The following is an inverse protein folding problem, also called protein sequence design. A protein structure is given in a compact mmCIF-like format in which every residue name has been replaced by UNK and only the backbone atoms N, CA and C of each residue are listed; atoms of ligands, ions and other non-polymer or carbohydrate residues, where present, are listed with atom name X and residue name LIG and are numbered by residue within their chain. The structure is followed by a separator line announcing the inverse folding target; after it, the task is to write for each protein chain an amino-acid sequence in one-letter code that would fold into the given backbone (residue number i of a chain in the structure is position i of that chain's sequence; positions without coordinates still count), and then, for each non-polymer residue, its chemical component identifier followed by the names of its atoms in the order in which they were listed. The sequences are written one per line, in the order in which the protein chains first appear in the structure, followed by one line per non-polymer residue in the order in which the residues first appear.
data_IF_541547113142
#
_entry.id   IF_541547113142
#
_cell.length_a   1.000
_cell.length_b   1.000
_cell.length_c   1.000
_cell.angle_alpha   90.00
_cell.angle_beta   90.00
_cell.angle_gamma   90.00
#
_symmetry.space_group_name_H-M   'P 1'
#
loop_
_entity.id
_entity.type
_entity.pdbx_description
1 polymer ?
#
# COMPACT_ATOMS: atom_id res chain seq x y z
N UNK A 1 -8.79 -12.01 25.61
CA UNK A 1 -6.96 -11.57 24.77
C UNK A 1 -7.41 -10.15 24.38
N UNK A 2 -5.95 -10.02 24.15
CA UNK A 2 -6.25 -8.45 23.45
C UNK A 2 -6.01 -9.26 22.20
N UNK A 3 -6.95 -8.47 21.59
CA UNK A 3 -6.77 -8.44 19.88
C UNK A 3 -5.57 -8.37 19.32
N UNK A 4 -5.07 -9.40 18.35
CA UNK A 4 -3.55 -8.94 17.82
C UNK A 4 -3.60 -8.30 15.82
N UNK A 5 -2.92 -7.26 15.91
CA UNK A 5 -2.93 -6.65 14.49
C UNK A 5 -1.51 -7.17 13.76
N UNK A 6 -1.82 -8.03 12.74
CA UNK A 6 0.08 -7.93 11.98
C UNK A 6 0.10 -6.55 11.34
N UNK A 7 1.44 -6.51 11.12
CA UNK A 7 1.73 -4.72 10.13
C UNK A 7 2.66 -5.83 9.21
N UNK A 8 2.51 -5.27 8.32
CA UNK A 8 3.35 -5.19 6.84
C UNK A 8 3.23 -4.09 6.50
N UNK A 9 5.03 -4.15 6.31
CA UNK A 9 5.68 -2.90 6.12
C UNK A 9 5.91 -2.82 4.76
N UNK A 10 5.67 -1.87 4.12
CA UNK A 10 6.02 -1.43 2.91
C UNK A 10 7.15 -0.69 2.33
N UNK A 11 8.12 0.11 3.61
CA UNK A 11 8.99 0.74 2.80
C UNK A 11 9.79 1.10 2.04
N UNK A 12 10.16 -0.43 1.85
CA UNK A 12 11.20 -0.73 0.94
C UNK A 12 11.33 -1.14 0.06
N UNK A 13 9.69 -1.14 -0.94
CA UNK A 13 9.33 -1.48 -1.35
C UNK A 13 8.35 -0.29 -2.22
N UNK A 14 7.09 -0.36 -1.97
CA UNK A 14 5.75 0.93 -2.05
C UNK A 14 6.49 1.76 -1.33
N UNK A 15 6.48 2.26 -0.29
CA UNK A 15 7.07 3.38 -0.20
C UNK A 15 8.11 4.28 -0.71
N UNK A 16 9.12 3.64 -0.76
CA UNK A 16 10.05 3.98 -1.81
C UNK A 16 9.77 4.09 -3.41
N UNK A 17 9.10 3.51 -3.62
CA UNK A 17 8.62 3.55 -4.99
C UNK A 17 7.35 4.26 -4.95
N UNK A 18 6.62 4.68 -4.70
CA UNK A 18 5.29 5.90 -4.52
C UNK A 18 5.98 6.91 -4.02
N UNK A 19 6.89 7.60 -3.16
CA UNK A 19 7.74 8.52 -2.86
C UNK A 19 9.16 9.56 -3.64
N UNK A 20 9.47 8.13 -4.09
CA UNK A 20 11.06 8.25 -4.53
C UNK A 20 11.53 8.30 -6.02
N UNK A 21 9.93 7.43 -6.53
CA UNK A 21 9.98 6.66 -8.51
C UNK A 21 10.84 5.55 -8.08
N UNK A 22 10.80 5.01 -6.89
CA UNK A 22 11.77 3.35 -6.82
C UNK A 22 13.34 3.90 -7.42
N UNK A 23 14.29 5.14 -6.47
CA UNK A 23 15.08 5.15 -6.23
C UNK A 23 16.29 4.81 -5.49
N UNK A 24 15.31 3.93 -4.51
CA UNK A 24 16.56 3.82 -3.57
C UNK A 24 17.42 2.79 -3.78
N UNK A 25 18.99 2.92 -3.49
CA UNK A 25 20.08 1.97 -3.85
C UNK A 25 20.41 0.84 -3.05
N UNK A 26 20.88 -0.41 -3.33
CA UNK A 26 21.19 -1.13 -2.29
C UNK A 26 21.94 -1.18 -1.09
N UNK A 27 23.26 -0.02 -1.31
CA UNK A 27 23.40 0.72 -0.19
C UNK A 27 22.56 1.34 1.38
N UNK A 28 21.95 2.12 0.63
CA UNK A 28 20.67 2.68 1.37
C UNK A 28 19.53 1.63 2.05
N UNK A 29 19.51 0.88 1.25
CA UNK A 29 18.71 -0.79 2.00
C UNK A 29 19.58 -0.98 3.29
N UNK A 30 20.81 -1.90 2.86
CA UNK A 30 21.81 -2.01 4.01
C UNK A 30 21.53 -0.76 5.18
N UNK A 31 22.14 0.25 4.65
CA UNK A 31 21.64 1.41 6.04
C UNK A 31 20.77 0.97 7.44
N UNK A 32 19.53 0.42 6.11
CA UNK A 32 18.29 0.11 7.29
C UNK A 32 18.09 -1.06 7.87
N UNK A 33 19.35 -2.22 6.96
CA UNK A 33 18.99 -3.77 7.71
C UNK A 33 19.12 -3.83 9.07
N UNK A 34 20.80 -3.74 9.58
CA UNK A 34 20.40 -3.80 10.97
C UNK A 34 19.83 -3.83 11.94
N UNK A 35 18.46 -2.78 11.59
CA UNK A 35 17.62 -2.17 12.91
C UNK A 35 16.18 -3.00 12.03
N UNK A 36 15.78 -3.70 10.75
CA UNK A 36 14.73 -3.73 10.69
C UNK A 36 14.54 -5.42 11.30
N UNK A 37 15.97 -6.24 11.57
CA UNK A 37 15.97 -7.51 12.23
C UNK A 37 15.62 -7.80 13.26
N UNK A 38 15.29 -6.56 14.49
CA UNK A 38 14.66 -6.17 15.39
C UNK A 38 13.43 -5.78 15.66
N UNK A 39 12.66 -5.34 14.38
CA UNK A 39 11.70 -4.73 14.31
C UNK A 39 10.46 -5.42 14.46
N UNK A 40 10.22 -6.92 14.08
CA UNK A 40 9.26 -7.94 13.86
C UNK A 40 8.29 -7.66 13.21
N UNK A 41 8.21 -7.07 12.19
CA UNK A 41 6.64 -6.95 11.47
C UNK A 41 6.79 -7.99 11.17
N UNK A 42 5.13 -8.49 10.15
CA UNK A 42 4.73 -9.72 10.35
C UNK A 42 5.14 -9.97 8.95
N UNK A 43 5.56 -9.32 7.87
CA UNK A 43 6.10 -8.99 6.75
C UNK A 43 6.27 -7.80 6.21
N UNK A 44 7.38 -7.63 5.34
CA UNK A 44 7.98 -6.53 4.80
C UNK A 44 8.22 -6.85 3.26
N UNK A 45 7.17 -5.69 2.45
CA UNK A 45 7.32 -5.57 0.83
C UNK A 45 8.54 -5.18 0.78
N UNK A 46 9.18 -5.94 -0.24
CA UNK A 46 10.89 -5.69 -0.55
C UNK A 46 11.57 -5.76 -1.80
N UNK A 47 10.24 -6.08 -2.24
CA UNK A 47 10.09 -6.48 -4.41
C UNK A 47 9.48 -6.59 -4.78
N UNK A 48 9.19 -6.82 -6.10
CA UNK A 48 8.59 -6.47 -7.00
C UNK A 48 7.67 -5.34 -7.38
N UNK A 49 6.98 -5.57 -7.91
CA UNK A 49 6.31 -3.65 -8.94
C UNK A 49 7.33 -3.59 -9.92
N UNK A 50 7.86 -2.33 -9.24
CA UNK A 50 8.94 -1.16 -10.60
C UNK A 50 10.29 -1.60 -10.17
N UNK A 51 10.37 -2.28 -8.70
CA UNK A 51 11.88 -2.35 -7.56
C UNK A 51 12.91 -2.94 -8.92
N UNK A 52 12.91 -4.86 -9.05
CA UNK A 52 13.40 -4.65 -9.98
C UNK A 52 13.83 -4.45 -11.84
N UNK A 53 12.82 -3.68 -12.37
CA UNK A 53 13.53 -2.87 -13.43
C UNK A 53 13.86 -1.19 -13.18
N UNK A 54 13.46 -0.86 -12.29
CA UNK A 54 14.07 0.27 -11.83
C UNK A 54 15.95 0.06 -11.46
N UNK A 55 16.15 -1.33 -9.99
CA UNK A 55 17.55 -1.15 -10.09
C UNK A 55 18.20 -1.69 -11.35
N UNK A 56 17.97 -2.14 -12.15
CA UNK A 56 18.82 -2.30 -13.39
C UNK A 56 18.77 -1.28 -13.95
N UNK A 57 17.54 -0.60 -14.41
CA UNK A 57 17.71 0.23 -14.99
C UNK A 57 18.52 1.38 -14.81
N UNK A 58 18.48 2.07 -13.68
CA UNK A 58 18.59 2.95 -12.90
C UNK A 58 19.51 3.57 -12.36
N UNK A 59 20.10 2.33 -11.44
CA UNK A 59 20.70 1.64 -10.35
C UNK A 59 22.06 1.06 -10.83
N UNK A 60 21.68 0.52 -11.91
CA UNK A 60 23.05 -0.67 -12.57
C UNK A 60 23.15 -1.53 -11.25
N UNK A 61 22.38 -2.07 -10.37
CA UNK A 61 22.36 -3.71 -9.61
C UNK A 61 21.63 -4.28 -10.08
N UNK A 62 21.35 -5.27 -9.50
CA UNK A 62 21.22 -7.00 -9.57
C UNK A 62 20.01 -7.17 -8.42
N UNK A 63 18.77 -6.91 -8.71
CA UNK A 63 17.06 -7.45 -8.18
C UNK A 63 17.42 -8.37 -7.51
N UNK A 64 18.21 -9.63 -7.69
CA UNK A 64 18.34 -11.02 -7.09
C UNK A 64 18.86 -10.87 -5.65
N UNK A 65 20.46 -10.22 -5.73
CA UNK A 65 21.01 -9.86 -4.92
C UNK A 65 20.27 -9.19 -3.62
N UNK A 66 19.50 -8.01 -4.09
CA UNK A 66 18.56 -7.48 -2.87
C UNK A 66 18.07 -8.22 -2.62
N UNK A 67 17.20 -9.23 -2.99
CA UNK A 67 16.09 -9.92 -2.48
C UNK A 67 16.85 -10.74 -1.24
N UNK A 68 18.34 -12.02 -1.77
CA UNK A 68 19.23 -12.17 -0.79
C UNK A 68 19.67 -11.83 0.25
N UNK A 69 20.12 -10.52 0.18
CA UNK A 69 20.75 -9.95 0.78
C UNK A 69 19.79 -9.10 2.01
N UNK A 70 18.58 -8.70 1.50
CA UNK A 70 17.39 -9.07 2.33
C UNK A 70 17.09 -10.18 3.21
N UNK A 71 16.94 -11.26 2.33
CA UNK A 71 17.02 -12.44 3.52
C UNK A 71 17.49 -13.11 4.40
N UNK A 72 18.57 -12.74 4.17
CA UNK A 72 20.01 -13.16 4.87
C UNK A 72 19.77 -12.15 6.40
N UNK A 73 19.32 -10.95 6.21
CA UNK A 73 19.53 -10.23 7.39
C UNK A 73 17.90 -10.09 8.08
N UNK A 74 16.90 -10.19 7.25
CA UNK A 74 15.40 -10.31 8.38
C UNK A 74 15.15 -11.42 8.12
N UNK A 75 14.90 -12.08 7.20
CA UNK A 75 14.08 -13.83 7.19
C UNK A 75 14.08 -14.43 7.71
N UNK A 76 14.22 -14.48 8.71
CA UNK A 76 14.12 -15.48 10.44
C UNK A 76 13.04 -14.54 11.21
N UNK A 77 13.02 -13.07 11.04
CA UNK A 77 12.67 -12.55 11.86
C UNK A 77 10.75 -11.97 11.23
N UNK A 78 10.49 -11.83 9.93
CA UNK A 78 9.66 -11.17 8.98
C UNK A 78 9.70 -11.72 7.66
N UNK A 79 8.44 -12.24 7.49
CA UNK A 79 8.34 -12.83 5.88
C UNK A 79 8.67 -11.65 4.51
N UNK A 80 9.57 -11.95 4.03
CA UNK A 80 9.35 -11.23 2.79
C UNK A 80 8.44 -11.23 1.50
N UNK A 81 7.87 -10.31 1.54
CA UNK A 81 6.97 -9.93 -0.04
C UNK A 81 7.21 -8.91 -1.20
N UNK A 82 7.18 -10.09 -2.13
CA UNK A 82 7.40 -9.13 -3.50
C UNK A 82 5.77 -8.75 -3.92
N UNK A 83 4.96 -7.92 -4.72
CA UNK A 83 4.28 -8.22 -5.43
C UNK A 83 4.66 -8.10 -6.73
N UNK A 84 3.44 -8.95 -7.25
CA UNK A 84 3.59 -9.59 -8.84
C UNK A 84 2.22 -9.38 -9.50
N UNK A 85 2.12 -8.96 -10.92
CA UNK A 85 1.37 -8.61 -12.05
C UNK A 85 0.65 -9.68 -12.44
N UNK A 86 0.22 -11.07 -11.51
CA UNK A 86 -0.09 -12.18 -11.94
C UNK A 86 0.80 -12.62 -13.02
N UNK A 87 0.52 -13.06 -14.76
CA UNK A 87 1.08 -13.71 -15.41
C UNK A 87 2.39 -12.74 -16.19
N UNK A 88 2.04 -11.52 -15.83
CA UNK A 88 3.00 -10.50 -16.29
C UNK A 88 4.19 -10.28 -15.20
N UNK A 89 4.21 -10.94 -14.08
CA UNK A 89 5.09 -11.20 -13.05
C UNK A 89 5.60 -9.19 -12.66
N UNK A 90 6.92 -9.11 -13.18
CA UNK A 90 7.33 -8.06 -12.54
C UNK A 90 7.26 -7.17 -14.00
N UNK A 91 7.18 -7.54 -15.32
CA UNK A 91 6.87 -7.01 -16.72
C UNK A 91 5.60 -6.60 -17.19
N UNK A 92 5.34 -6.09 -18.74
CA UNK A 92 4.40 -5.62 -19.00
C UNK A 92 3.59 -6.08 -19.99
N UNK A 93 4.26 -7.65 -20.46
CA UNK A 93 3.63 -8.33 -21.26
C UNK A 93 3.02 -9.69 -20.33
N UNK A 94 2.36 -10.50 -20.61
CA UNK A 94 1.88 -12.24 -19.89
C UNK A 94 3.21 -13.12 -20.55
N UNK A 95 3.80 -13.30 -19.64
CA UNK A 95 4.82 -14.84 -20.21
C UNK A 95 3.84 -16.38 -19.90
N UNK A 96 4.29 -17.10 -20.68
CA UNK A 96 4.24 -18.32 -21.07
C UNK A 96 4.56 -19.30 -19.26
N UNK A 97 3.77 -20.23 -19.46
CA UNK A 97 3.77 -20.73 -17.78
C UNK A 97 5.13 -21.39 -17.22
N UNK A 98 6.09 -21.83 -17.85
CA UNK A 98 7.66 -22.31 -18.36
C UNK A 98 8.43 -21.27 -17.60
N UNK A 99 8.24 -20.18 -17.88
CA UNK A 99 8.53 -18.64 -17.37
C UNK A 99 7.98 -18.43 -16.06
N UNK A 100 7.02 -18.47 -15.49
CA UNK A 100 5.96 -18.50 -14.75
C UNK A 100 7.03 -19.55 -13.22
N UNK A 101 6.26 -20.49 -13.71
CA UNK A 101 6.94 -21.50 -12.84
C UNK A 101 8.83 -21.44 -12.56
N UNK A 102 9.77 -21.42 -13.48
CA UNK A 102 10.85 -20.68 -13.25
C UNK A 102 10.97 -19.62 -12.37
N UNK A 103 10.23 -18.74 -12.24
CA UNK A 103 10.27 -17.30 -11.74
C UNK A 103 9.71 -17.48 -10.36
N UNK A 104 8.62 -18.38 -10.48
CA UNK A 104 8.13 -18.49 -8.65
C UNK A 104 9.02 -18.95 -7.80
N UNK A 105 9.62 -20.34 -7.89
CA UNK A 105 10.88 -21.25 -7.63
C UNK A 105 12.01 -20.45 -7.81
N UNK A 106 12.65 -19.83 -8.06
CA UNK A 106 13.68 -19.00 -8.06
C UNK A 106 13.44 -17.71 -6.79
N UNK A 107 12.05 -17.01 -6.97
CA UNK A 107 11.78 -16.12 -5.95
C UNK A 107 12.09 -16.92 -4.41
N UNK A 108 10.72 -17.93 -4.41
CA UNK A 108 10.99 -18.62 -2.68
C UNK A 108 12.22 -19.52 -2.69
N UNK A 109 13.04 -19.65 -3.47
CA UNK A 109 14.22 -20.10 -3.49
C UNK A 109 15.60 -19.09 -2.98
N UNK A 110 15.15 -18.19 -3.26
CA UNK A 110 16.04 -16.71 -2.90
C UNK A 110 15.38 -16.08 -1.67
N UNK A 111 14.45 -16.60 -1.08
CA UNK A 111 13.87 -16.44 0.40
C UNK A 111 12.90 -15.07 0.03
N UNK A 112 11.82 -15.41 -0.94
CA UNK A 112 10.73 -14.56 -1.09
C UNK A 112 9.69 -15.78 0.11
N UNK A 113 9.05 -15.33 0.96
CA UNK A 113 7.88 -15.97 1.61
C UNK A 113 6.43 -16.11 1.32
N UNK A 114 6.30 -14.86 0.51
CA UNK A 114 4.78 -14.25 0.19
C UNK A 114 4.87 -13.60 -1.16
N UNK A 115 4.08 -14.03 -2.61
CA UNK A 115 4.01 -13.57 -3.15
C UNK A 115 2.20 -12.56 -3.32
N UNK A 116 2.53 -11.60 -3.13
CA UNK A 116 1.13 -10.65 -3.42
C UNK A 116 0.82 -10.59 -4.91
N UNK A 117 -0.05 -11.34 -5.17
CA UNK A 117 -0.55 -11.43 -6.85
C UNK A 117 -1.38 -10.52 -7.00
N UNK A 118 -1.88 -9.65 -8.03
CA UNK A 118 -3.00 -9.23 -8.42
C UNK A 118 -3.57 -8.91 -9.81
N UNK A 119 -4.26 -8.33 -10.61
CA UNK A 119 -4.66 -7.75 -11.62
C UNK A 119 -5.12 -6.67 -11.70
N UNK A 120 -4.83 -5.54 -12.33
CA UNK A 120 -5.58 -4.00 -11.71
C UNK A 120 -6.73 -4.32 -12.27
N UNK A 121 -7.30 -5.08 -13.13
CA UNK A 121 -9.15 -5.64 -13.77
C UNK A 121 -9.41 -6.76 -13.19
N UNK A 122 -8.70 -7.14 -12.05
CA UNK A 122 -9.52 -8.47 -11.15
C UNK A 122 -9.74 -9.65 -11.86
N UNK A 123 -9.15 -10.00 -13.16
CA UNK A 123 -9.20 -10.86 -13.94
C UNK A 123 -8.66 -11.66 -13.01
N UNK A 124 -9.06 -13.03 -12.86
CA UNK A 124 -8.49 -14.00 -11.94
C UNK A 124 -8.32 -15.22 -12.89
N UNK A 125 -8.06 -15.09 -14.02
CA UNK A 125 -7.42 -16.08 -14.91
C UNK A 125 -6.24 -15.58 -14.85
N UNK A 126 -6.09 -14.39 -15.28
CA UNK A 126 -4.83 -13.63 -15.32
C UNK A 126 -3.86 -14.14 -13.83
N UNK A 127 -4.39 -14.18 -12.93
CA UNK A 127 -3.63 -14.54 -11.71
C UNK A 127 -3.43 -15.84 -11.19
N UNK A 128 -3.59 -17.07 -11.86
CA UNK A 128 -4.19 -18.23 -11.45
C UNK A 128 -2.93 -19.46 -11.93
N UNK A 129 -2.03 -19.07 -12.77
CA UNK A 129 -0.42 -19.82 -13.17
C UNK A 129 0.24 -18.89 -11.78
N UNK A 130 -0.17 -17.97 -11.63
CA UNK A 130 1.34 -17.72 -10.51
C UNK A 130 1.08 -17.95 -9.05
N UNK A 131 -0.55 -18.45 -8.57
CA UNK A 131 -1.01 -18.52 -7.29
C UNK A 131 -0.50 -20.23 -7.53
N UNK A 132 -0.78 -20.61 -8.66
CA UNK A 132 -0.28 -22.34 -8.66
C UNK A 132 0.71 -22.70 -8.04
N UNK A 133 2.14 -21.77 -8.82
CA UNK A 133 3.64 -22.16 -9.02
C UNK A 133 3.98 -21.57 -7.37
N UNK A 134 3.92 -20.50 -7.15
CA UNK A 134 3.96 -19.91 -5.35
C UNK A 134 3.78 -21.33 -4.58
N UNK A 135 2.57 -21.27 -4.84
CA UNK A 135 2.02 -22.60 -4.27
C UNK A 135 2.76 -23.77 -3.72
N UNK A 136 2.84 -24.29 -5.32
CA UNK A 136 3.78 -25.26 -5.27
C UNK A 136 5.22 -25.65 -4.70
N UNK A 137 6.20 -24.04 -4.90
CA UNK A 137 7.25 -24.33 -4.88
C UNK A 137 7.49 -23.73 -2.69
N UNK A 138 6.05 -23.99 -1.91
CA UNK A 138 6.03 -23.60 -0.57
C UNK A 138 5.56 -21.86 -0.35
N UNK A 139 5.75 -20.93 -1.39
CA UNK A 139 5.15 -19.72 -1.10
C UNK A 139 3.76 -19.35 -0.07
N UNK A 140 3.80 -18.66 -0.05
CA UNK A 140 2.32 -17.90 0.50
C UNK A 140 2.10 -17.12 -0.88
N UNK A 141 0.25 -17.30 -1.49
CA UNK A 141 -0.16 -16.70 -2.09
C UNK A 141 -1.16 -15.73 -1.37
N UNK A 142 -0.75 -14.35 -1.42
CA UNK A 142 -1.62 -13.33 -1.41
C UNK A 142 -2.30 -12.60 -2.69
N UNK A 143 -3.45 -12.60 -2.83
CA UNK A 143 -4.18 -12.49 -3.80
C UNK A 143 -5.05 -11.15 -3.94
N UNK A 144 -4.55 -10.37 -4.61
CA UNK A 144 -5.11 -8.86 -3.93
C UNK A 144 -6.44 -8.18 -5.25
N UNK A 145 -7.23 -8.15 -5.07
CA UNK A 145 -8.61 -7.55 -4.86
C UNK A 145 -8.75 -6.16 -5.37
N UNK A 146 -8.62 -5.67 -6.39
CA UNK A 146 -8.06 -4.27 -6.94
C UNK A 146 -9.28 -3.69 -6.51
N UNK A 147 -9.09 -2.67 -5.76
CA UNK A 147 -10.29 -1.14 -5.28
C UNK A 147 -10.48 -0.27 -6.54
N UNK A 148 -11.64 -0.35 -7.38
CA UNK A 148 -11.80 0.55 -8.15
C UNK A 148 -13.29 1.59 -7.75
N UNK A 149 -13.94 2.49 -8.46
CA UNK A 149 -14.99 3.38 -8.84
C UNK A 149 -15.55 3.34 -9.96
N UNK A 150 -17.00 2.91 -10.47
CA UNK A 150 -17.39 3.22 -11.46
C UNK A 150 -17.27 4.54 -12.15
N UNK A 151 -17.06 4.37 -13.31
CA UNK A 151 -16.77 5.86 -14.27
C UNK A 151 -18.13 6.73 -14.11
N UNK A 152 -18.05 8.11 -13.91
CA UNK A 152 -18.46 8.93 -13.52
C UNK A 152 -19.50 9.35 -15.09
N UNK A 153 -20.70 8.40 -15.63
CA UNK A 153 -21.06 9.12 -16.32
C UNK A 153 -22.43 9.57 -16.56
N UNK A 154 -22.66 10.91 -17.37
CA UNK A 154 -23.94 11.87 -16.98
C UNK A 154 -25.25 11.13 -16.81
N UNK A 155 -25.91 11.69 -16.22
CA UNK A 155 -27.51 10.54 -15.96
C UNK A 155 -28.29 11.28 -17.28
N UNK A 156 -28.69 10.56 -17.69
CA UNK A 156 -30.27 10.61 -19.23
C UNK A 156 -31.21 11.32 -18.11
N UNK A 157 -30.75 12.34 -18.98
CA UNK A 157 -31.84 13.90 -19.11
C UNK A 157 -33.32 13.06 -18.75
N UNK A 158 -34.78 13.65 -18.43
CA UNK A 158 -35.46 13.42 -18.30
C UNK A 158 -36.18 12.81 -19.42
N UNK A 159 -36.08 13.51 -20.68
CA UNK A 159 -36.59 12.88 -22.03
C UNK A 159 -36.15 11.47 -22.03
N UNK A 160 -34.56 11.70 -22.21
CA UNK A 160 -33.72 9.82 -22.36
C UNK A 160 -34.12 8.82 -21.67
N UNK A 161 -34.65 9.39 -20.43
CA UNK A 161 -35.41 8.45 -19.84
C UNK A 161 -36.68 8.44 -20.00
N UNK A 162 -37.70 8.79 -20.40
CA UNK A 162 -39.13 8.52 -20.90
C UNK A 162 -38.96 7.88 -22.20
N UNK A 163 -37.58 8.23 -23.00
CA UNK A 163 -37.39 7.72 -24.15
C UNK A 163 -36.44 5.77 -24.14
N UNK A 164 -36.77 5.03 -22.84
CA UNK A 164 -36.16 4.16 -22.55
C UNK A 164 -34.78 3.53 -22.23
N UNK A 165 -34.10 4.96 -22.10
CA UNK A 165 -32.61 4.88 -21.79
C UNK A 165 -32.67 4.99 -20.07
N UNK A 166 -31.56 4.10 -19.82
CA UNK A 166 -31.49 3.17 -18.65
C UNK A 166 -30.06 4.25 -18.28
N UNK A 167 -29.86 4.64 -16.53
CA UNK A 167 -29.13 4.80 -16.07
C UNK A 167 -27.76 3.83 -16.32
N UNK A 168 -27.02 4.16 -15.63
CA UNK A 168 -25.72 3.07 -15.90
C UNK A 168 -25.80 2.38 -14.54
N UNK A 169 -25.37 0.84 -14.97
CA UNK A 169 -25.96 -0.16 -13.93
C UNK A 169 -24.18 0.03 -12.83
N UNK A 170 -24.52 -0.14 -11.77
CA UNK A 170 -23.20 -0.33 -10.93
C UNK A 170 -22.60 -1.50 -10.88
N UNK A 171 -21.02 -1.64 -11.52
CA UNK A 171 -19.98 -2.54 -11.82
C UNK A 171 -19.86 -2.78 -10.52
N UNK A 172 -18.90 -1.80 -9.61
CA UNK A 172 -18.07 -2.15 -8.54
C UNK A 172 -18.66 -2.34 -7.14
N UNK A 173 -19.57 -2.97 -7.12
CA UNK A 173 -20.94 -3.62 -6.10
C UNK A 173 -19.95 -4.22 -5.02
N UNK A 174 -20.31 -4.38 -3.80
CA UNK A 174 -20.14 -5.45 -2.76
C UNK A 174 -20.21 -6.74 -3.39
N UNK A 175 -21.20 -7.11 -4.39
CA UNK A 175 -21.12 -7.91 -4.73
C UNK A 175 -19.83 -9.04 -5.42
N UNK A 176 -19.87 -7.63 -6.43
CA UNK A 176 -18.44 -7.93 -7.68
C UNK A 176 -17.26 -7.84 -6.82
N UNK A 177 -16.90 -7.38 -5.75
CA UNK A 177 -15.21 -7.60 -5.30
C UNK A 177 -15.55 -8.91 -4.08
N UNK A 178 -17.02 -9.10 -3.22
CA UNK A 178 -16.99 -10.50 -2.93
C UNK A 178 -16.43 -11.69 -3.58
N UNK A 179 -17.18 -11.43 -5.29
CA UNK A 179 -17.12 -12.70 -5.59
C UNK A 179 -15.78 -12.87 -6.51
N UNK A 180 -14.71 -11.85 -6.88
CA UNK A 180 -13.77 -12.07 -6.62
C UNK A 180 -12.80 -12.40 -6.13
N UNK A 181 -12.78 -11.97 -4.60
CA UNK A 181 -11.96 -12.49 -3.36
C UNK A 181 -12.58 -14.43 -2.58
N UNK A 182 -13.60 -14.49 -3.67
CA UNK A 182 -13.97 -16.07 -3.73
C UNK A 182 -13.54 -16.90 -4.81
N UNK A 183 -13.25 -16.04 -5.87
CA UNK A 183 -13.42 -16.65 -7.05
C UNK A 183 -11.47 -16.70 -6.60
N UNK A 184 -10.65 -16.16 -5.72
CA UNK A 184 -9.28 -16.15 -5.71
C UNK A 184 -9.22 -16.78 -4.86
N UNK A 185 -10.05 -17.10 -3.51
CA UNK A 185 -9.59 -17.77 -2.25
C UNK A 185 -9.98 -19.43 -3.09
N UNK A 186 -10.52 -19.51 -4.38
CA UNK A 186 -11.26 -21.00 -4.32
C UNK A 186 -9.61 -21.39 -5.76
N UNK A 187 -9.09 -20.35 -5.73
CA UNK A 187 -7.58 -20.72 -6.70
C UNK A 187 -6.68 -21.22 -5.39
N UNK A 188 -6.52 -21.22 -4.29
CA UNK A 188 -5.79 -21.93 -2.96
C UNK A 188 -5.10 -20.63 -2.64
N UNK A 189 -5.56 -19.10 -2.60
CA UNK A 189 -4.59 -18.57 -1.92
C UNK A 189 -4.93 -18.34 -0.94
N UNK A 190 -3.73 -18.13 0.10
CA UNK A 190 -3.67 -18.10 1.30
C UNK A 190 -3.91 -16.83 2.20
N UNK A 191 -4.51 -15.91 1.57
CA UNK A 191 -4.59 -14.44 2.13
C UNK A 191 -5.46 -13.37 0.99
N UNK A 192 -6.44 -12.45 1.58
CA UNK A 192 -6.92 -11.54 0.57
C UNK A 192 -6.40 -10.28 0.65
N UNK A 193 -6.09 -9.57 0.32
CA UNK A 193 -5.10 -8.35 0.15
C UNK A 193 -6.88 -7.07 -0.87
N UNK A 194 -7.25 -7.07 0.25
CA UNK A 194 -7.84 -5.16 -0.35
C UNK A 194 -7.17 -3.99 -0.72
N UNK A 195 -6.85 -3.98 -2.21
CA UNK A 195 -5.87 -3.23 -2.68
C UNK A 195 -6.42 -2.14 -3.47
N UNK A 196 -6.48 -1.06 -2.72
CA UNK A 196 -7.03 0.32 -3.00
C UNK A 196 -5.42 0.97 -3.48
N UNK A 197 -4.93 0.56 -4.56
CA UNK A 197 -3.70 1.26 -5.38
C UNK A 197 -3.56 2.92 -5.50
N UNK A 198 -5.00 3.18 -5.37
CA UNK A 198 -5.37 5.15 -5.66
C UNK A 198 -5.33 5.49 -4.56
N UNK A 199 -6.22 5.37 -3.10
CA UNK A 199 -6.31 5.49 -2.34
C UNK A 199 -7.35 6.23 -1.85
N UNK A 200 -8.74 5.41 -2.88
CA UNK A 200 -9.85 5.76 -3.15
C UNK A 200 -10.62 5.73 -2.39
N UNK A 201 -10.79 4.47 -1.46
CA UNK A 201 -11.21 3.59 -0.77
C UNK A 201 -11.48 4.76 0.30
N UNK A 202 -13.08 4.87 1.01
CA UNK A 202 -13.32 5.62 1.99
C UNK A 202 -13.61 4.62 3.07
N UNK A 203 -13.63 5.11 4.79
CA UNK A 203 -13.47 4.52 5.67
C UNK A 203 -14.87 3.81 5.66
N UNK A 204 -16.11 4.46 5.35
CA UNK A 204 -17.38 3.63 5.77
C UNK A 204 -17.26 2.24 4.76
N UNK A 205 -16.73 2.71 3.43
CA UNK A 205 -16.48 1.66 2.28
C UNK A 205 -15.88 0.44 2.74
N UNK A 206 -14.65 0.48 3.21
CA UNK A 206 -13.39 -0.03 3.39
C UNK A 206 -13.76 -1.36 4.67
N UNK A 207 -14.29 -0.79 5.77
CA UNK A 207 -15.18 -1.16 7.07
C UNK A 207 -16.60 -2.15 6.29
N UNK A 208 -16.98 -1.74 5.27
CA UNK A 208 -18.36 -2.40 5.01
C UNK A 208 -17.21 -4.09 4.38
N UNK A 209 -16.79 -4.19 3.65
CA UNK A 209 -15.97 -5.40 2.49
C UNK A 209 -15.16 -5.73 3.54
N UNK A 210 -14.19 -5.39 4.61
CA UNK A 210 -13.45 -6.17 5.43
C UNK A 210 -14.24 -7.29 6.27
N UNK A 211 -15.62 -6.56 6.48
CA UNK A 211 -16.76 -7.15 6.86
C UNK A 211 -17.22 -8.24 6.48
N UNK A 212 -17.37 -7.67 5.37
CA UNK A 212 -17.89 -8.64 4.07
C UNK A 212 -17.36 -9.96 4.18
N UNK A 213 -15.89 -9.66 3.77
CA UNK A 213 -14.46 -10.83 3.62
C UNK A 213 -15.14 -11.79 4.60
N UNK A 214 -14.30 -10.94 5.60
CA UNK A 214 -14.31 -11.83 7.44
C UNK A 214 -15.35 -12.61 7.14
N UNK A 215 -16.78 -12.08 6.99
CA UNK A 215 -17.81 -13.50 6.97
C UNK A 215 -18.19 -14.66 6.04
N UNK A 216 -17.47 -14.22 5.42
CA UNK A 216 -17.60 -15.25 3.82
C UNK A 216 -16.22 -15.85 3.14
N UNK A 217 -15.10 -15.53 3.86
CA UNK A 217 -13.98 -16.01 3.38
C UNK A 217 -13.20 -16.14 4.68
N UNK A 218 -12.57 -17.69 4.80
CA UNK A 218 -11.80 -18.43 6.35
C UNK A 218 -10.28 -18.20 6.25
N UNK A 219 -9.97 -17.03 5.43
CA UNK A 219 -8.38 -17.10 4.99
C UNK A 219 -8.63 -15.33 5.95
N UNK A 220 -7.23 -15.20 5.83
CA UNK A 220 -6.78 -13.67 6.05
C UNK A 220 -7.19 -12.99 5.07
N UNK A 221 -7.53 -11.63 6.18
CA UNK A 221 -7.85 -10.46 5.09
C UNK A 221 -6.74 -9.14 5.30
N UNK A 222 -6.34 -8.76 4.45
CA UNK A 222 -5.46 -7.38 4.41
C UNK A 222 -5.82 -6.59 4.16
N UNK A 223 -5.47 -5.35 4.10
CA UNK A 223 -5.63 -3.94 3.37
C UNK A 223 -4.67 -3.17 3.10
N UNK A 224 -4.55 -2.56 2.03
CA UNK A 224 -3.58 -2.12 1.11
C UNK A 224 -4.32 -0.63 1.06
N UNK A 225 -3.90 0.38 1.19
CA UNK A 225 -4.16 1.91 0.53
C UNK A 225 -2.81 2.91 0.33
N UNK A 226 -3.26 3.68 -0.28
CA UNK A 226 -2.23 4.98 -0.17
C UNK A 226 -3.19 6.08 0.60
N UNK A 227 -2.14 7.32 0.59
CA UNK A 227 -3.13 8.48 1.79
C UNK A 227 -3.45 9.67 0.49
N UNK A 228 -2.94 9.89 -0.94
CA UNK A 228 -2.42 10.50 -1.89
C UNK A 228 -4.01 11.62 -2.01
N UNK A 229 -4.89 10.68 -1.35
CA UNK A 229 -6.52 11.36 -1.86
C UNK A 229 -6.97 12.03 0.07
N UNK A 230 -6.63 11.35 0.29
CA UNK A 230 -6.34 12.07 1.91
C UNK A 230 -7.59 11.16 2.86
N UNK A 231 -7.55 9.99 2.37
CA UNK A 231 -8.59 8.94 2.91
C UNK A 231 -7.84 8.05 4.01
N UNK A 232 -6.55 7.80 3.35
CA UNK A 232 -5.70 6.60 3.70
C UNK A 232 -5.29 6.03 5.22
N UNK A 233 -5.12 7.37 6.21
CA UNK A 233 -4.75 6.87 7.65
C UNK A 233 -6.48 6.93 8.16
N UNK A 234 -7.55 7.32 7.84
CA UNK A 234 -8.75 7.06 7.82
C UNK A 234 -9.39 5.95 7.83
N UNK A 235 -9.22 5.16 6.79
CA UNK A 235 -10.06 4.19 6.06
C UNK A 235 -8.60 3.09 6.51
N UNK A 236 -7.54 3.18 7.35
CA UNK A 236 -6.67 2.32 7.97
C UNK A 236 -7.76 2.02 8.88
N UNK A 237 -7.61 3.56 10.00
CA UNK A 237 -8.28 3.24 11.18
C UNK A 237 -10.02 2.17 11.48
N UNK A 238 -10.71 2.61 10.40
CA UNK A 238 -11.81 2.32 10.18
C UNK A 238 -11.58 0.50 9.47
N UNK A 239 -10.86 0.40 8.84
CA UNK A 239 -10.61 -1.43 8.44
C UNK A 239 -10.23 -1.90 9.92
N UNK A 240 -9.49 -1.50 10.92
CA UNK A 240 -8.84 -1.87 12.15
C UNK A 240 -9.67 -1.91 13.06
N UNK A 241 -10.89 -1.07 13.15
CA UNK A 241 -11.95 -1.44 13.71
C UNK A 241 -13.09 -2.57 13.41
N UNK A 242 -13.23 -2.54 11.80
CA UNK A 242 -14.08 -3.57 11.41
C UNK A 242 -13.18 -4.86 11.28
N UNK A 243 -12.06 -5.14 12.02
CA UNK A 243 -11.70 -6.55 12.54
C UNK A 243 -10.59 -6.70 11.23
N UNK A 244 -10.45 -6.38 10.27
CA UNK A 244 -9.12 -6.55 9.30
C UNK A 244 -7.94 -7.40 9.89
N UNK A 245 -6.96 -8.50 9.30
CA UNK A 245 -5.99 -9.08 10.22
C UNK A 245 -4.58 -8.79 10.22
N UNK A 246 -4.76 -7.74 8.85
CA UNK A 246 -3.24 -7.55 8.69
C UNK A 246 -3.78 -6.19 7.88
N UNK A 247 -2.56 -5.31 8.08
CA UNK A 247 -2.89 -4.20 7.68
C UNK A 247 -0.99 -3.43 6.87
N UNK A 248 -1.05 -2.79 5.96
CA UNK A 248 0.17 -2.37 5.28
C UNK A 248 0.29 -0.71 5.47
N UNK A 249 1.69 -0.46 5.80
CA UNK A 249 2.16 0.57 6.69
C UNK A 249 3.64 0.97 5.99
N UNK A 250 3.55 2.44 6.42
CA UNK A 250 5.41 2.60 6.27
C UNK A 250 5.93 3.28 6.84
N UNK A 251 7.31 2.99 7.14
CA UNK A 251 7.86 4.01 8.50
C UNK A 251 7.92 5.51 7.83
N UNK A 252 7.87 6.52 8.93
CA UNK A 252 7.83 8.00 9.03
C UNK A 252 7.78 8.15 8.27
N UNK A 253 8.90 8.73 7.67
CA UNK A 253 9.85 9.56 6.54
C UNK A 253 9.08 8.96 4.86
N UNK A 254 8.55 7.84 5.05
CA UNK A 254 8.49 7.06 3.12
C UNK A 254 7.10 6.80 3.71
N UNK A 255 6.46 7.33 4.43
CA UNK A 255 4.78 7.59 4.98
C UNK A 255 4.22 8.66 4.22
N UNK A 256 2.57 8.21 4.30
CA UNK A 256 1.78 9.27 4.01
C UNK A 256 1.55 10.10 2.36
N UNK A 257 0.93 10.70 1.87
CA UNK A 257 0.97 11.43 0.86
C UNK A 257 1.10 10.53 -0.40
N UNK A 258 1.76 10.35 -1.33
CA UNK A 258 2.02 8.94 -2.34
C UNK A 258 2.27 7.57 -1.66
N UNK A 259 2.25 7.78 -0.42
CA UNK A 259 2.59 6.41 0.32
C UNK A 259 1.55 5.95 0.88
N UNK A 260 1.46 4.85 1.66
CA UNK A 260 0.94 3.84 2.78
C UNK A 260 0.98 4.79 4.20
N UNK A 261 0.03 4.69 4.98
CA UNK A 261 -0.43 5.50 6.50
C UNK A 261 0.87 5.34 7.17
N UNK A 262 1.26 6.27 7.83
CA UNK A 262 2.54 5.92 8.84
C UNK A 262 2.48 4.97 10.00
N UNK A 263 3.45 3.97 10.21
CA UNK A 263 3.09 2.67 11.35
C UNK A 263 3.28 3.34 12.80
N UNK A 264 3.52 4.62 13.01
CA UNK A 264 3.54 5.19 14.12
C UNK A 264 1.97 6.09 14.47
N UNK A 265 1.28 6.20 13.88
CA UNK A 265 0.03 7.01 13.67
C UNK A 265 -0.64 5.73 14.07
N UNK A 266 -0.76 4.35 13.03
CA UNK A 266 -1.32 3.58 13.43
C UNK A 266 -0.91 3.07 14.60
N UNK A 267 0.34 2.90 15.49
CA UNK A 267 0.22 2.11 16.46
C UNK A 267 -0.04 3.15 17.74
N UNK A 268 -0.32 4.56 17.68
CA UNK A 268 -1.10 5.71 18.36
C UNK A 268 -2.38 4.92 18.69
N UNK A 269 -3.59 4.49 17.30
CA UNK A 269 -4.39 4.09 17.57
C UNK A 269 -4.96 2.83 17.88
N UNK A 270 -3.89 1.66 17.62
CA UNK A 270 -3.87 0.56 17.89
C UNK A 270 -3.66 0.64 19.33
N UNK A 271 -2.58 1.21 20.32
CA UNK A 271 -2.47 2.05 21.77
C UNK A 271 -3.37 2.05 22.46
N UNK A 272 -4.22 2.89 21.96
CA UNK A 272 -5.74 3.29 22.36
C UNK A 272 -6.80 2.49 22.12
N UNK A 273 -6.96 2.02 20.99
CA UNK A 273 -8.04 0.38 21.12
C UNK A 273 -7.83 -0.69 21.89
N UNK A 274 -6.39 -0.59 22.52
CA UNK A 274 -6.17 -1.49 23.34
C UNK A 274 -5.74 -3.62 22.13
N UNK A 275 -5.12 -3.08 20.99
CA UNK A 275 -4.72 -4.14 19.77
C UNK A 275 -3.00 -3.81 20.27
N UNK A 276 -2.58 -5.05 19.97
CA UNK A 276 -0.96 -5.66 19.72
C UNK A 276 -0.95 -5.94 18.75
N UNK A 277 0.31 -4.70 17.95
CA UNK A 277 0.63 -4.86 16.62
C UNK A 277 2.06 -6.19 16.68
N UNK A 278 2.66 -5.76 17.73
CA UNK A 278 3.75 -7.20 17.99
C UNK A 278 5.04 -6.43 17.39
N UNK A 279 5.10 -5.54 16.86
CA UNK A 279 6.19 -4.70 16.09
C UNK A 279 6.73 -3.93 17.21
N UNK A 280 8.33 -4.11 17.05
CA UNK A 280 9.40 -3.11 18.38
C UNK A 280 9.21 -1.70 17.56
N UNK A 281 8.82 -1.07 18.10
CA UNK A 281 8.70 0.93 18.13
C UNK A 281 10.04 1.15 18.36
N UNK A 282 10.70 0.64 19.23
CA UNK A 282 11.99 1.15 19.29
C UNK A 282 13.13 0.88 18.19
N UNK A 283 12.84 -0.15 17.70
CA UNK A 283 13.85 -0.45 16.43
C UNK A 283 13.30 0.21 15.24
N UNK A 284 12.00 0.87 14.78
CA UNK A 284 11.24 1.54 14.07
C UNK A 284 11.98 2.77 14.20
N UNK A 285 12.03 3.35 15.24
CA UNK A 285 12.94 4.66 15.48
C UNK A 285 14.16 5.10 15.06
N UNK A 286 14.72 3.67 14.88
CA UNK A 286 16.27 3.61 14.95
C UNK A 286 16.26 3.67 13.06
N UNK A 287 15.21 2.48 12.47
CA UNK A 287 14.83 2.72 10.90
C UNK A 287 14.87 3.88 10.46
N UNK A 288 13.97 4.75 11.10
CA UNK A 288 13.34 6.67 11.21
C UNK A 288 14.72 7.12 10.93
N UNK A 289 16.05 6.96 11.58
CA UNK A 289 16.93 7.97 11.89
C UNK A 289 17.65 7.56 10.73
N UNK A 290 17.93 6.43 10.33
CA UNK A 290 18.51 6.66 8.42
C UNK A 290 17.54 6.56 7.68
N UNK A 291 16.29 6.41 7.39
CA UNK A 291 15.19 6.87 6.64
C UNK A 291 15.44 8.45 6.31
N UNK A 292 15.28 9.74 7.56
CA UNK A 292 15.45 10.49 7.32
C UNK A 292 16.78 10.85 6.24
N UNK A 293 17.63 10.59 6.47
CA UNK A 293 18.68 10.88 5.77
C UNK A 293 18.37 10.32 4.61
N UNK A 294 18.34 9.08 4.27
CA UNK A 294 17.93 8.55 2.81
C UNK A 294 16.81 9.38 1.89
N UNK A 295 15.92 9.78 3.18
CA UNK A 295 14.91 10.81 2.05
C UNK A 295 15.45 12.21 1.93
N UNK A 296 16.71 12.83 2.15
CA UNK A 296 17.31 14.01 1.96
C UNK A 296 17.65 13.39 0.69
N UNK A 297 18.52 12.32 0.41
CA UNK A 297 19.43 11.78 -0.45
C UNK A 297 18.76 11.96 -1.87
N UNK A 298 17.70 11.15 -1.40
CA UNK A 298 16.56 10.88 -2.55
C UNK A 298 15.99 12.01 -3.27
N UNK A 299 15.57 12.73 -2.57
CA UNK A 299 14.86 14.04 -3.14
C UNK A 299 16.18 15.12 -3.69
N UNK A 300 17.29 15.18 -3.15
CA UNK A 300 18.09 15.56 -3.76
C UNK A 300 18.45 14.97 -5.11
N UNK A 301 18.51 13.83 -5.45
CA UNK A 301 19.13 13.16 -6.15
C UNK A 301 17.86 12.80 -7.60
N UNK A 302 16.89 12.70 -7.20
CA UNK A 302 15.45 12.45 -7.79
C UNK A 302 14.88 13.94 -8.62
N UNK A 303 14.95 14.12 -7.25
CA UNK A 303 13.75 15.26 -7.70
C UNK A 303 15.09 16.85 -8.04
N UNK A 304 16.16 17.12 -7.48
CA UNK A 304 17.06 18.18 -7.48
C UNK A 304 16.41 19.16 -6.72
N UNK A 305 15.81 18.66 -5.47
CA UNK A 305 15.31 19.79 -4.52
C UNK A 305 14.61 19.14 -3.40
N UNK A 306 15.39 19.76 -2.43
CA UNK A 306 14.30 19.32 -0.73
C UNK A 306 13.55 19.42 -0.66
N UNK A 307 12.57 18.53 -0.29
CA UNK A 307 11.18 18.66 0.32
C UNK A 307 10.37 18.67 1.39
N UNK A 308 9.63 19.76 2.12
CA UNK A 308 9.26 19.43 3.57
C UNK A 308 9.53 18.05 3.90
N UNK A 309 10.11 17.76 5.16
CA UNK A 309 9.92 16.46 5.96
C UNK A 309 8.80 16.56 7.04
N UNK A 310 8.21 15.42 7.20
CA UNK A 310 7.31 15.53 8.94
C UNK A 310 8.22 15.56 9.64
N UNK A 311 7.43 16.47 10.83
CA UNK A 311 7.88 16.81 12.05
C UNK A 311 8.19 15.17 12.59
N UNK A 312 9.47 15.48 13.21
CA UNK A 312 9.79 14.18 14.15
C UNK A 312 9.25 14.13 14.48
N UNK A 313 8.49 12.61 14.95
CA UNK A 313 7.92 11.88 15.92
C UNK A 313 8.18 10.58 16.43
N UNK A 314 8.53 9.89 18.17
CA UNK A 314 8.53 8.71 18.64
C UNK A 314 7.21 8.57 19.77
N UNK A 315 6.60 7.66 18.89
CA UNK A 315 5.30 7.20 20.11
C UNK A 315 5.43 6.92 20.80
N UNK A 316 6.75 6.27 21.23
CA UNK A 316 7.55 5.49 22.72
C UNK A 316 7.84 6.88 24.18
N UNK A 317 8.62 8.11 23.01
CA UNK A 317 8.85 9.07 24.13
C UNK A 317 8.43 10.27 24.02
N UNK A 318 7.80 10.44 22.75
CA UNK A 318 7.02 12.21 22.63
C UNK A 318 5.71 12.05 23.10
N UNK A 319 5.26 12.96 23.96
CA UNK A 319 4.36 13.48 24.63
C UNK A 319 3.79 14.80 23.39
N UNK A 320 2.48 13.87 22.85
CA UNK A 320 1.48 14.55 21.84
C UNK A 320 1.12 15.92 23.13
N UNK A 321 0.78 17.03 22.37
CA UNK A 321 0.03 17.75 22.80
C UNK A 321 -1.88 17.50 23.10
N UNK A 322 -2.48 17.77 24.05
CA UNK A 322 -3.88 17.41 24.50
C UNK A 322 -4.64 17.48 23.71
N UNK A 323 -4.66 18.73 22.23
CA UNK A 323 -5.49 18.80 21.39
C UNK A 323 -5.03 18.18 20.39
N UNK A 324 -4.16 17.33 20.42
CA UNK A 324 -3.50 16.06 19.26
C UNK A 324 -4.21 14.52 19.57
N UNK A 325 -3.73 14.65 20.81
CA UNK A 325 -3.71 13.43 21.42
C UNK A 325 -5.89 13.32 21.53
N UNK A 326 -6.30 14.17 21.43
CA UNK A 326 -7.79 14.20 21.48
C UNK A 326 -7.92 14.10 20.27
N UNK A 327 -7.54 14.39 19.62
CA UNK A 327 -8.09 14.13 17.55
C UNK A 327 -7.98 12.53 17.19
N UNK A 328 -7.05 11.93 18.25
CA UNK A 328 -6.91 10.61 17.93
C UNK A 328 -8.50 9.98 18.83
N UNK A 329 -8.72 9.75 19.71
CA UNK A 329 -9.63 9.58 20.28
C UNK A 329 -11.25 10.02 19.47
N UNK A 330 -11.54 11.14 19.07
CA UNK A 330 -12.10 11.60 18.26
C UNK A 330 -12.33 10.89 16.97
N UNK A 331 -11.13 10.38 16.65
CA UNK A 331 -11.30 9.67 15.08
C UNK A 331 -11.95 8.11 15.51
N UNK A 332 -11.28 8.01 16.43
CA UNK A 332 -11.69 6.12 17.18
C UNK A 332 -13.23 6.29 17.30
N UNK A 333 -13.59 7.29 17.87
CA UNK A 333 -14.80 7.40 18.34
C UNK A 333 -15.94 7.64 17.23
N UNK A 334 -15.59 8.43 16.38
CA UNK A 334 -16.02 9.04 14.89
C UNK A 334 -16.28 7.58 14.24
N UNK A 335 -14.89 7.07 13.80
CA UNK A 335 -15.20 5.49 12.91
C UNK A 335 -15.80 4.44 13.57
N UNK A 336 -15.86 4.18 15.39
CA UNK A 336 -16.78 3.63 15.86
C UNK A 336 -18.28 3.54 15.62
N UNK A 337 -18.60 5.04 15.23
CA UNK A 337 -20.01 5.07 15.09
C UNK A 337 -20.54 5.53 14.04
N UNK A 338 -19.45 5.05 12.96
CA UNK A 338 -19.84 5.41 11.77
C UNK A 338 -19.86 6.36 11.16
N UNK A 339 -19.12 7.28 11.36
CA UNK A 339 -19.11 9.12 11.38
C UNK A 339 -18.04 9.07 10.38
N UNK A 340 -18.51 8.72 8.81
CA UNK A 340 -17.16 8.98 7.89
C UNK A 340 -16.76 10.43 7.88
N UNK A 341 -17.48 11.23 7.65
CA UNK A 341 -16.97 13.04 7.89
C UNK A 341 -16.17 13.17 8.99
N UNK A 342 -16.67 13.02 10.40
CA UNK A 342 -15.94 13.17 11.19
C UNK A 342 -14.85 12.28 11.59
N UNK A 343 -14.43 11.15 11.39
CA UNK A 343 -12.81 10.58 10.88
C UNK A 343 -11.98 10.85 10.04
N UNK A 344 -12.63 11.18 8.55
CA UNK A 344 -11.77 11.90 7.78
C UNK A 344 -10.82 13.29 8.48
N UNK A 345 -11.76 13.62 9.15
CA UNK A 345 -11.62 15.20 9.53
C UNK A 345 -10.45 15.60 10.51
N UNK A 346 -10.49 14.60 11.48
CA UNK A 346 -9.88 14.00 12.76
C UNK A 346 -8.57 13.67 12.25
N UNK A 347 -8.49 12.94 10.86
CA UNK A 347 -7.37 12.27 10.50
C UNK A 347 -6.39 12.96 9.92
N UNK A 348 -7.01 13.70 8.74
CA UNK A 348 -6.40 14.72 8.03
C UNK A 348 -5.93 15.83 8.91
N UNK A 349 -6.71 16.62 10.13
CA UNK A 349 -5.90 17.26 11.28
C UNK A 349 -4.64 17.10 12.02
N UNK A 350 -4.54 15.24 12.18
CA UNK A 350 -3.45 14.76 13.25
C UNK A 350 -1.90 14.66 11.52
N UNK A 351 -2.96 14.55 10.58
CA UNK A 351 -1.48 14.81 9.31
C UNK A 351 -1.32 16.16 9.01
N UNK A 352 -2.28 16.73 8.72
CA UNK A 352 -1.41 18.06 8.81
C UNK A 352 -0.27 18.49 10.12
N UNK A 353 -0.74 18.31 11.31
CA UNK A 353 -0.16 18.44 12.48
C UNK A 353 1.57 17.89 12.50
N UNK A 354 1.60 16.60 11.80
CA UNK A 354 2.75 16.49 11.85
C UNK A 354 3.35 17.06 10.41
N UNK A 355 2.79 17.73 9.64
CA UNK A 355 3.54 18.45 8.39
C UNK A 355 3.75 17.52 7.21
N UNK A 356 2.19 16.35 7.20
CA UNK A 356 2.17 15.52 6.04
C UNK A 356 1.70 16.02 5.06
N UNK A 357 1.79 15.90 3.45
CA UNK A 357 1.22 16.31 2.74
C UNK A 357 -0.36 16.31 2.49
N UNK A 358 -1.05 18.11 2.39
CA UNK A 358 -2.18 17.97 1.95
C UNK A 358 -2.79 16.95 0.81
N UNK A 359 -4.07 16.40 0.79
CA UNK A 359 -4.82 15.31 -0.01
C UNK A 359 -4.34 16.48 -1.44
N UNK A 360 -4.11 15.51 -2.81
CA UNK A 360 -3.84 16.07 -3.68
C UNK A 360 -5.05 15.56 -4.58
N UNK A 361 -5.83 16.81 -5.34
CA UNK A 361 -7.12 16.81 -5.87
C UNK A 361 -6.66 16.25 -7.49
N UNK A 362 -5.92 16.37 -8.11
CA UNK A 362 -5.85 16.09 -9.27
C UNK A 362 -5.82 14.48 -9.34
N UNK A 363 -4.43 13.69 -8.18
CA UNK A 363 -3.97 12.63 -8.38
C UNK A 363 -5.66 11.99 -7.69
N UNK A 364 -6.53 12.69 -7.30
CA UNK A 364 -7.91 12.05 -6.80
C UNK A 364 -8.89 11.90 -7.97
N UNK A 365 -9.23 13.50 -8.93
CA UNK A 365 -9.86 13.28 -9.98
C UNK A 365 -9.11 12.34 -11.14
N UNK A 366 -7.92 12.18 -11.56
CA UNK A 366 -7.56 11.38 -12.42
C UNK A 366 -7.39 9.71 -11.51
N UNK A 367 -7.94 9.29 -10.64
CA UNK A 367 -7.91 7.89 -10.40
C UNK A 367 -6.54 7.20 -10.58
N UNK A 368 -5.26 7.94 -10.38
CA UNK A 368 -3.86 6.92 -10.61
C UNK A 368 -3.32 6.50 -9.08
N UNK A 369 -2.52 5.42 -9.25
CA UNK A 369 -1.29 5.27 -8.10
C UNK A 369 -0.86 6.10 -7.93
N UNK A 370 -0.65 6.53 -6.66
CA UNK A 370 0.51 7.33 -6.22
C UNK A 370 1.44 7.30 -6.99
N UNK A 371 2.78 5.64 -6.86
CA UNK A 371 3.18 5.33 -7.59
C UNK A 371 3.81 5.84 -9.13
N UNK A 372 2.46 5.91 -9.68
CA UNK A 372 2.38 6.42 -11.13
C UNK A 372 2.49 7.94 -11.25
N UNK A 373 1.84 9.12 -10.56
CA UNK A 373 2.33 10.51 -10.27
C UNK A 373 3.78 10.60 -10.12
N UNK A 374 4.64 9.97 -9.03
CA UNK A 374 5.56 10.10 -8.37
C UNK A 374 6.44 10.01 -9.40
N UNK A 375 6.16 8.95 -10.34
CA UNK A 375 6.85 8.61 -11.73
C UNK A 375 6.83 9.58 -12.97
N UNK A 376 5.87 9.55 -13.03
CA UNK A 376 5.44 10.96 -14.00
C UNK A 376 6.55 12.28 -13.98
N UNK A 377 6.15 13.11 -12.79
CA UNK A 377 6.91 13.61 -12.30
C UNK A 377 7.92 13.56 -12.68
N UNK A 378 8.36 12.41 -11.73
CA UNK A 378 10.23 12.44 -12.12
C UNK A 378 11.01 12.76 -13.81
N UNK A 379 10.05 11.70 -14.45
CA UNK A 379 10.09 11.52 -15.82
C UNK A 379 10.33 13.11 -16.07
N UNK A 380 8.95 13.90 -16.25
CA UNK A 380 8.58 14.75 -16.97
C UNK A 380 9.44 16.24 -16.27
N UNK A 381 10.40 15.72 -15.65
CA UNK A 381 11.72 16.67 -14.58
C UNK A 381 12.82 16.32 -15.32
N UNK A 382 13.31 15.18 -15.66
CA UNK A 382 14.60 14.90 -16.81
C UNK A 382 14.24 15.19 -18.15
N UNK A 383 13.13 15.48 -18.34
CA UNK A 383 12.57 15.74 -19.77
C UNK A 383 12.54 17.74 -19.69
N UNK A 384 12.60 17.97 -18.76
CA UNK A 384 12.98 19.33 -18.69
C UNK A 384 10.85 20.04 -19.61
N UNK A 385 10.11 19.25 -18.66
CA UNK A 385 8.78 19.37 -19.31
C UNK A 385 7.56 19.24 -18.06
N UNK A 386 8.05 19.60 -17.08
CA UNK A 386 7.48 19.58 -16.01
C UNK A 386 5.92 20.49 -16.06
N UNK A 387 5.73 21.35 -17.51
CA UNK A 387 4.91 22.16 -17.62
C UNK A 387 3.65 21.56 -17.82
N UNK A 388 3.84 19.95 -18.77
CA UNK A 388 2.79 19.39 -19.20
C UNK A 388 2.15 18.40 -18.29
N UNK A 389 2.29 18.79 -17.07
CA UNK A 389 2.01 17.91 -15.99
C UNK A 389 0.71 17.80 -15.56
N UNK A 390 -0.16 18.93 -15.69
CA UNK A 390 -1.52 19.64 -15.71
C UNK A 390 -2.25 19.06 -16.64
N UNK A 391 -1.71 18.88 -18.00
CA UNK A 391 -2.54 18.67 -18.98
C UNK A 391 -2.67 17.04 -19.21
N UNK A 392 -1.36 17.10 -18.99
CA UNK A 392 -1.22 15.24 -19.12
C UNK A 392 -2.18 14.01 -17.72
N UNK A 393 -2.56 15.12 -16.80
CA UNK A 393 -3.43 14.46 -15.58
C UNK A 393 -4.73 14.69 -15.85
N UNK A 394 -5.14 15.49 -16.65
CA UNK A 394 -6.48 15.68 -17.40
C UNK A 394 -6.92 14.73 -18.55
N UNK A 395 -5.58 14.30 -19.61
CA UNK A 395 -5.71 13.28 -19.99
C UNK A 395 -6.26 12.02 -20.04
N UNK A 396 -5.91 11.51 -18.81
CA UNK A 396 -5.50 9.96 -17.94
C UNK A 396 -7.61 10.20 -17.37
#
# INVERSE_FOLDING_TARGET
MARNLKIRDLTLRDGQQSSFATRMSQAQVDRCLPYYKDANFYAMEVWGGAVPDSVMRYLNENPWTRLETIHKAVGNVSKLTALSRGRNLFGYAPYPDDVIDGFCRNSIESGLGIMRIFDALNDVDNVKSTVKYVKQYGGIADCAVCYTVDPKYPEPGFFAKLMGRKSHEQVFTDAYFLDKAKQMAALGADMITIKDMSGLIPPRRVATLVKLFKKNIDIPVDFHTHCTPGYGLASVLAAIIAGVDVVDTNCWYFAEGTGAPAIELVHVFCKKLGIDTGVNMEAVAKINTQLREIRKELNQSVFGTEKPEPKPFNPLTDTLPAEIDALFDKAIKAAQADDEAATIDACRKIEAYFGFPAPNELVQKAEIPGGMYSNMVAQLKQLKAEEILPRAMELI
#
